data_IF_680492105278
#
_entry.id   IF_680492105278
#
_cell.length_a   1.000
_cell.length_b   1.000
_cell.length_c   1.000
_cell.angle_alpha   90.00
_cell.angle_beta   90.00
_cell.angle_gamma   90.00
#
_symmetry.space_group_name_H-M   'P 1'
#
loop_
_entity.id
_entity.type
_entity.pdbx_description
1 polymer ?
#
# COMPACT_ATOMS: atom_id res chain seq x y z
N UNK A 1 -7.77 -3.36 -5.51
CA UNK A 1 -6.94 -2.21 -6.16
C UNK A 1 -5.50 -2.62 -6.81
N UNK A 2 -5.26 -1.32 -7.85
CA UNK A 2 -3.80 -1.18 -8.33
C UNK A 2 -2.50 -0.52 -7.81
N UNK A 3 -2.01 -1.61 -7.83
CA UNK A 3 -0.21 -0.73 -7.53
C UNK A 3 0.50 -0.56 -9.18
N UNK A 4 0.99 0.50 -8.99
CA UNK A 4 1.95 1.10 -10.19
C UNK A 4 3.28 0.91 -10.15
N UNK A 5 3.86 -0.53 -11.12
CA UNK A 5 5.63 -0.35 -11.65
C UNK A 5 6.54 1.18 -11.53
N UNK A 6 7.00 0.85 -10.59
CA UNK A 6 7.86 2.28 -11.18
C UNK A 6 7.56 3.45 -10.71
N UNK A 7 6.25 3.51 -9.68
CA UNK A 7 5.50 4.67 -9.13
C UNK A 7 5.05 4.72 -7.88
N UNK A 8 4.35 3.15 -7.32
CA UNK A 8 4.13 2.69 -5.98
C UNK A 8 5.31 1.72 -5.40
N UNK A 9 5.30 1.02 -6.49
CA UNK A 9 6.98 0.10 -6.01
C UNK A 9 8.11 0.33 -6.87
N UNK A 10 9.22 0.15 -6.97
CA UNK A 10 10.26 -0.56 -7.91
C UNK A 10 10.76 -1.51 -7.55
N UNK A 11 11.07 -2.89 -8.15
CA UNK A 11 12.01 -3.76 -7.94
C UNK A 11 13.48 -3.62 -7.62
N UNK A 12 13.81 -4.40 -7.03
CA UNK A 12 15.45 -3.89 -6.65
C UNK A 12 16.21 -4.98 -7.99
N UNK A 13 17.25 -4.98 -7.65
CA UNK A 13 18.55 -5.70 -8.19
C UNK A 13 18.02 -7.29 -8.24
N UNK A 14 17.41 -7.68 -8.02
CA UNK A 14 17.06 -8.94 -7.79
C UNK A 14 15.35 -9.28 -8.55
N UNK A 15 15.33 -7.85 -9.10
CA UNK A 15 13.57 -8.09 -9.57
C UNK A 15 12.91 -8.08 -8.81
N UNK A 16 13.03 -8.39 -7.75
CA UNK A 16 11.62 -8.26 -6.46
C UNK A 16 10.79 -7.06 -5.96
N UNK A 17 10.42 -6.99 -5.74
CA UNK A 17 9.21 -6.05 -4.31
C UNK A 17 9.70 -6.47 -3.31
N UNK A 18 10.93 -5.41 -3.06
CA UNK A 18 11.17 -5.33 -1.34
C UNK A 18 10.07 -4.71 -0.55
N UNK A 19 10.19 -4.78 0.81
CA UNK A 19 9.16 -3.97 1.40
C UNK A 19 9.67 -2.62 1.85
N UNK A 20 11.09 -2.40 1.77
CA UNK A 20 12.09 -1.19 1.83
C UNK A 20 12.45 -0.93 0.28
N UNK A 21 12.52 0.59 -0.34
CA UNK A 21 13.09 1.09 -1.24
C UNK A 21 14.46 1.17 -0.96
N UNK A 22 15.45 0.92 -2.10
CA UNK A 22 17.14 1.40 -1.52
C UNK A 22 17.46 2.93 -0.77
N UNK A 23 16.32 3.49 -0.67
CA UNK A 23 16.69 4.48 0.88
C UNK A 23 16.37 4.23 1.96
N UNK A 24 16.31 3.19 2.26
CA UNK A 24 15.44 2.21 2.93
C UNK A 24 14.52 2.79 3.79
N UNK A 25 13.23 3.33 3.26
CA UNK A 25 12.04 4.04 3.23
C UNK A 25 11.05 2.70 2.39
N UNK A 26 9.69 2.52 3.59
CA UNK A 26 8.66 1.59 3.02
C UNK A 26 8.39 2.17 1.89
N UNK A 27 8.19 1.24 0.51
CA UNK A 27 7.48 1.54 -0.63
C UNK A 27 5.68 0.56 -1.10
N UNK A 28 5.08 0.69 -1.42
CA UNK A 28 4.18 0.00 -1.53
C UNK A 28 2.84 1.27 -2.22
N UNK A 29 1.81 0.53 -1.81
CA UNK A 29 0.52 1.51 -2.13
C UNK A 29 -0.21 2.22 -0.88
N UNK A 30 -0.34 3.17 -1.10
CA UNK A 30 -0.09 4.57 -0.08
C UNK A 30 -1.88 3.96 0.72
N UNK A 31 -1.54 4.84 2.34
CA UNK A 31 -2.47 4.65 2.84
C UNK A 31 -2.58 5.76 4.14
N UNK A 32 -3.39 6.76 4.03
CA UNK A 32 -3.36 7.22 4.71
C UNK A 32 -4.67 7.12 6.40
N UNK A 33 -3.77 7.41 7.45
CA UNK A 33 -4.96 8.14 8.33
C UNK A 33 -5.89 8.51 8.77
N UNK A 34 -6.07 9.70 7.77
CA UNK A 34 -7.16 10.47 7.67
C UNK A 34 -8.13 10.57 6.60
N UNK A 35 -9.19 9.52 6.40
CA UNK A 35 -9.99 9.99 5.63
C UNK A 35 -10.67 11.10 4.93
N UNK A 36 -10.64 12.33 5.21
CA UNK A 36 -10.86 13.74 4.85
C UNK A 36 -9.53 14.42 4.66
N UNK A 37 -8.41 13.49 4.22
CA UNK A 37 -6.96 14.27 3.76
C UNK A 37 -7.94 15.16 2.78
N UNK A 38 -7.30 16.31 2.53
CA UNK A 38 -7.99 16.87 1.02
C UNK A 38 -7.28 16.74 -0.13
N UNK A 39 -5.84 16.25 0.36
CA UNK A 39 -5.01 16.09 -0.83
C UNK A 39 -5.25 14.67 -1.16
N UNK A 40 -5.77 13.76 -0.22
CA UNK A 40 -6.31 12.16 -1.04
C UNK A 40 -7.79 12.56 -1.98
N UNK A 41 -8.51 13.50 -1.28
CA UNK A 41 -9.58 14.10 -1.22
C UNK A 41 -9.81 14.16 -2.92
N UNK A 42 -8.72 15.00 -3.59
CA UNK A 42 -8.61 15.25 -5.21
C UNK A 42 -8.50 14.37 -5.68
N UNK A 43 -8.09 13.12 -5.15
CA UNK A 43 -7.74 11.84 -6.09
C UNK A 43 -9.07 11.11 -6.19
N UNK A 44 -10.33 11.02 -5.45
CA UNK A 44 -11.37 10.37 -5.33
C UNK A 44 -11.63 9.91 -4.02
N UNK A 45 -10.75 10.45 -2.93
CA UNK A 45 -10.82 9.69 -2.22
C UNK A 45 -10.39 8.61 -1.59
N UNK A 46 -10.65 8.03 -0.20
CA UNK A 46 -10.17 7.00 0.68
C UNK A 46 -11.04 6.02 0.90
N UNK A 47 -10.22 4.62 0.87
CA UNK A 47 -11.26 3.32 1.06
C UNK A 47 -11.04 2.95 2.49
N UNK A 48 -11.64 2.52 3.45
CA UNK A 48 -11.15 1.61 4.72
C UNK A 48 -10.42 0.30 4.26
N UNK A 49 -9.48 0.08 4.82
CA UNK A 49 -8.94 -0.99 4.66
C UNK A 49 -8.59 -1.87 6.15
N UNK A 50 -9.56 -2.54 6.31
CA UNK A 50 -9.49 -2.97 7.72
C UNK A 50 -8.77 -4.60 8.43
N UNK A 51 -8.68 -4.96 6.40
CA UNK A 51 -7.47 -6.15 6.87
C UNK A 51 -6.47 -6.15 5.60
N UNK A 52 -5.14 -6.67 6.40
CA UNK A 52 -4.09 -7.45 5.28
C UNK A 52 -4.39 -8.66 4.95
N UNK A 53 -4.61 -9.32 3.95
CA UNK A 53 -3.80 -10.84 4.05
C UNK A 53 -2.53 -11.14 4.26
N UNK A 54 -2.02 -12.29 4.30
CA UNK A 54 -1.02 -12.74 4.73
C UNK A 54 0.34 -12.55 3.43
N UNK A 55 1.46 -12.02 4.02
CA UNK A 55 2.26 -11.89 3.00
C UNK A 55 2.42 -10.29 2.77
N UNK A 56 1.68 -9.63 2.89
CA UNK A 56 1.28 -8.02 3.42
C UNK A 56 1.11 -7.36 4.78
N UNK A 57 1.80 -6.14 4.51
CA UNK A 57 2.06 -5.40 5.98
C UNK A 57 2.09 -3.92 5.69
N UNK A 58 1.19 -3.16 7.16
CA UNK A 58 1.61 -1.88 7.07
C UNK A 58 2.82 -1.09 7.54
N UNK A 59 3.55 -0.14 6.61
CA UNK A 59 4.80 0.26 7.07
C UNK A 59 4.29 1.39 7.17
N UNK A 60 4.93 2.41 8.07
CA UNK A 60 5.00 4.03 8.13
C UNK A 60 6.02 4.74 6.81
N UNK A 61 6.03 5.07 6.16
CA UNK A 61 6.75 5.87 5.05
C UNK A 61 6.94 7.03 5.00
N UNK A 62 8.05 7.31 5.69
CA UNK A 62 8.41 8.93 5.80
C UNK A 62 7.92 9.47 6.67
N UNK A 63 7.10 10.64 6.70
CA UNK A 63 6.55 11.41 8.07
C UNK A 63 5.40 10.62 8.09
N UNK A 64 5.16 10.82 9.94
CA UNK A 64 4.11 10.61 10.86
C UNK A 64 2.85 10.48 10.07
N UNK A 65 1.87 9.23 10.08
CA UNK A 65 0.41 9.41 9.09
C UNK A 65 0.32 8.64 7.35
N UNK A 66 1.60 8.90 7.17
CA UNK A 66 2.10 8.05 5.94
C UNK A 66 1.96 6.66 5.87
N UNK A 67 1.32 5.98 5.38
CA UNK A 67 2.09 4.06 5.53
C UNK A 67 1.54 3.87 4.27
N UNK A 68 2.07 2.57 4.00
CA UNK A 68 1.67 2.28 3.02
C UNK A 68 1.33 0.29 3.05
N UNK A 69 0.77 -0.25 2.01
CA UNK A 69 0.75 -1.44 1.72
C UNK A 69 2.33 -2.24 0.94
N UNK A 70 2.89 -2.92 2.32
CA UNK A 70 4.07 -3.25 1.30
C UNK A 70 3.94 -4.98 1.61
N UNK A 71 4.68 -5.17 0.51
CA UNK A 71 4.87 -7.22 1.41
C UNK A 71 5.46 -6.91 2.40
N UNK A 72 5.11 -8.65 2.93
CA UNK A 72 5.76 -8.66 4.16
C UNK A 72 7.26 -9.27 3.95
N UNK A 73 7.89 -10.02 3.09
CA UNK A 73 8.64 -10.85 2.45
C UNK A 73 8.91 -10.08 0.87
N UNK A 74 10.02 -10.17 0.38
CA UNK A 74 10.44 -10.10 -1.27
C UNK A 74 9.60 -11.08 -1.78
N UNK A 75 8.89 -10.71 -2.62
CA UNK A 75 7.98 -11.26 -3.60
C UNK A 75 8.01 -10.60 -5.06
N UNK A 76 7.61 -11.23 -6.45
CA UNK A 76 7.39 -10.90 -7.79
C UNK A 76 6.61 -9.83 -7.34
N UNK A 77 6.58 -8.63 -8.58
CA UNK A 77 5.28 -7.96 -8.74
C UNK A 77 4.15 -8.71 -8.68
N UNK A 78 4.01 -9.36 -9.74
CA UNK A 78 2.56 -10.31 -10.02
C UNK A 78 2.07 -10.86 -8.71
N UNK A 79 2.87 -11.82 -8.07
CA UNK A 79 2.53 -12.07 -6.54
C UNK A 79 1.48 -10.55 -5.91
N UNK A 80 2.66 -9.93 -5.35
CA UNK A 80 2.38 -8.76 -4.69
C UNK A 80 1.13 -8.04 -5.46
N UNK A 81 0.86 -8.08 -6.56
CA UNK A 81 -0.44 -7.50 -6.94
C UNK A 81 -1.72 -8.27 -7.02
N UNK A 82 -1.83 -9.76 -6.88
CA UNK A 82 -2.21 -10.78 -6.81
C UNK A 82 -2.70 -10.54 -5.12
N UNK A 83 -2.21 -10.19 -4.38
CA UNK A 83 -2.71 -9.96 -2.69
C UNK A 83 -3.03 -8.71 -2.70
N UNK A 84 -3.08 -7.74 -3.37
CA UNK A 84 -3.86 -6.07 -3.43
C UNK A 84 -4.95 -6.41 -3.91
N UNK A 85 -5.04 -7.42 -4.88
CA UNK A 85 -6.40 -7.91 -5.00
C UNK A 85 -7.48 -8.65 -4.09
N UNK A 86 -6.37 -8.94 -3.32
CA UNK A 86 -7.60 -10.21 -2.01
C UNK A 86 -8.22 -8.40 -0.63
N UNK A 87 -7.43 -7.39 -1.14
CA UNK A 87 -8.28 -6.74 0.00
C UNK A 87 -9.43 -6.43 0.04
N UNK A 88 -10.07 -6.54 0.71
CA UNK A 88 -11.61 -6.26 0.79
C UNK A 88 -11.46 -4.46 1.07
N UNK A 89 -12.29 -3.71 0.23
CA UNK A 89 -12.24 -2.06 1.09
C UNK A 89 -13.76 -2.09 1.36
N UNK A 90 -13.61 -1.35 2.26
CA UNK A 90 -15.28 -0.99 2.87
C UNK A 90 -15.80 0.01 2.72
N UNK A 91 -16.60 0.60 2.69
CA UNK A 91 -17.20 2.19 2.36
C UNK A 91 -17.34 2.80 3.64
N UNK A 92 -16.97 4.23 4.01
CA UNK A 92 -17.01 4.86 5.23
C UNK A 92 -17.95 5.20 5.74
N UNK A 93 -19.63 5.12 4.66
CA UNK A 93 -20.76 4.85 5.06
C UNK A 93 -21.17 4.14 5.59
N UNK A 94 -20.77 2.65 5.49
CA UNK A 94 -21.04 1.28 6.45
C UNK A 94 -20.00 1.58 7.54
N UNK A 95 -19.45 2.35 7.71
CA UNK A 95 -18.71 1.45 9.24
C UNK A 95 -20.15 1.64 10.61
N UNK A 96 -20.38 0.85 11.44
CA UNK A 96 -21.27 1.12 12.57
C UNK A 96 -21.08 2.36 13.06
#
# INVERSE_FOLDING_TARGET
>A
MEARLGVDVKPAADGLIHPLAKNGKAQGLSLNLDPKDLFIQKYGGAFPVNSLPEGLQALQSGKTGHFVVAPATPMTFETYQGLLNRIELGNFNVLP
#
